data_IF_350076904077
#
_entry.id   IF_350076904077
#
_cell.length_a   1.000
_cell.length_b   1.000
_cell.length_c   1.000
_cell.angle_alpha   90.00
_cell.angle_beta   90.00
_cell.angle_gamma   90.00
#
_symmetry.space_group_name_H-M   'P 1'
#
loop_
_entity.id
_entity.type
_entity.pdbx_description
1 polymer ?
#
# COMPACT_ATOMS: atom_id res chain seq x y z
N UNK A 1 -10.21 19.41 -4.05
CA UNK A 1 -9.35 18.72 -4.77
C UNK A 1 -8.65 18.83 -3.40
N UNK A 2 -8.14 17.99 -2.57
CA UNK A 2 -8.11 16.49 -2.38
C UNK A 2 -8.76 15.90 -1.79
N UNK A 3 -9.57 14.94 -1.68
CA UNK A 3 -10.47 14.22 -0.55
C UNK A 3 -10.00 12.75 -0.81
N UNK A 4 -8.88 12.48 -0.92
CA UNK A 4 -8.76 10.80 -0.97
C UNK A 4 -7.72 10.69 -0.89
N UNK A 5 -7.67 9.92 0.78
CA UNK A 5 -6.49 9.53 1.44
C UNK A 5 -6.86 9.45 2.85
N UNK A 6 -7.34 9.75 3.68
CA UNK A 6 -7.79 9.69 4.92
C UNK A 6 -8.67 8.23 5.22
N UNK A 7 -9.76 8.10 4.14
CA UNK A 7 -10.83 7.14 4.05
C UNK A 7 -10.83 6.05 3.61
N UNK A 8 -9.50 5.40 3.23
CA UNK A 8 -9.72 3.91 2.42
C UNK A 8 -9.77 2.94 3.70
N UNK A 9 -8.76 3.07 5.18
CA UNK A 9 -8.78 2.11 6.01
C UNK A 9 -9.89 2.26 6.92
N UNK A 10 -10.11 3.22 7.13
CA UNK A 10 -11.84 2.88 7.97
C UNK A 10 -12.66 2.32 6.17
N UNK A 11 -12.93 2.42 5.41
CA UNK A 11 -13.86 1.97 4.02
C UNK A 11 -13.61 0.43 4.55
N UNK A 12 -12.85 0.28 4.31
CA UNK A 12 -11.50 -1.32 3.80
C UNK A 12 -12.67 -2.36 5.28
N UNK A 13 -12.38 -1.32 6.62
CA UNK A 13 -12.96 -2.47 7.62
C UNK A 13 -14.20 -1.96 7.98
N UNK A 14 -15.33 -1.17 7.46
CA UNK A 14 -16.47 -1.12 7.31
C UNK A 14 -17.41 -2.10 6.34
N UNK A 15 -16.41 -2.02 5.28
CA UNK A 15 -16.81 -3.34 4.33
C UNK A 15 -17.36 -4.79 4.67
N UNK A 16 -16.32 -4.81 5.83
CA UNK A 16 -16.82 -6.30 6.55
C UNK A 16 -17.83 -6.40 7.18
N UNK A 17 -18.66 -5.48 7.99
CA UNK A 17 -19.59 -5.83 8.97
C UNK A 17 -21.05 -4.60 8.29
N UNK A 18 -21.79 -5.44 7.37
CA UNK A 18 -23.13 -5.26 7.19
C UNK A 18 -24.28 -5.43 8.22
N UNK A 19 -24.29 -4.55 8.82
CA UNK A 19 -25.50 -4.44 9.51
C UNK A 19 -25.57 -3.17 10.72
N UNK A 20 -26.65 -2.23 10.41
CA UNK A 20 -27.83 -1.37 10.87
C UNK A 20 -27.59 0.45 11.31
N UNK A 21 -27.90 1.54 11.33
CA UNK A 21 -28.20 2.24 11.41
C UNK A 21 -27.73 3.31 12.30
N UNK A 22 -26.95 4.46 11.97
CA UNK A 22 -27.44 5.83 12.22
C UNK A 22 -26.35 6.85 12.16
N UNK A 23 -26.85 7.53 11.24
CA UNK A 23 -25.70 8.63 10.55
C UNK A 23 -26.03 9.94 11.39
N UNK A 24 -25.95 10.23 12.58
CA UNK A 24 -25.84 11.30 14.05
C UNK A 24 -24.55 10.69 14.66
N UNK A 25 -24.63 9.92 15.21
CA UNK A 25 -22.83 9.95 16.16
C UNK A 25 -21.56 10.19 15.28
N UNK A 26 -21.82 10.46 13.91
CA UNK A 26 -20.50 10.64 13.66
C UNK A 26 -19.57 11.89 14.07
N UNK A 27 -20.43 13.34 14.09
CA UNK A 27 -19.70 14.38 14.25
C UNK A 27 -18.73 14.98 15.36
N UNK A 28 -19.11 14.00 16.89
CA UNK A 28 -18.79 14.31 17.47
C UNK A 28 -17.46 12.99 18.18
N UNK A 29 -17.08 12.24 17.13
CA UNK A 29 -15.93 11.26 17.33
C UNK A 29 -14.80 11.34 16.69
N UNK A 30 -15.08 12.99 15.73
CA UNK A 30 -14.07 12.92 14.45
C UNK A 30 -12.58 13.66 15.11
N UNK A 31 -13.00 14.45 16.38
CA UNK A 31 -12.27 15.26 16.84
C UNK A 31 -10.81 14.86 18.02
N UNK A 32 -10.80 13.25 18.04
CA UNK A 32 -9.60 12.97 18.77
C UNK A 32 -9.06 11.04 17.99
N UNK A 33 -9.23 10.92 16.82
CA UNK A 33 -8.36 10.13 16.29
C UNK A 33 -7.11 10.43 16.18
N UNK A 34 -6.43 10.41 16.76
CA UNK A 34 -5.14 10.25 16.17
C UNK A 34 -4.47 9.64 14.93
N UNK A 35 -3.86 10.06 13.95
CA UNK A 35 -3.89 9.24 12.47
C UNK A 35 -2.50 8.25 12.94
N UNK A 36 -2.40 7.47 13.69
CA UNK A 36 -1.84 6.44 13.83
C UNK A 36 -2.07 5.91 12.47
N UNK A 37 -0.98 5.99 11.69
CA UNK A 37 -0.73 5.07 10.60
C UNK A 37 0.11 3.72 10.72
N UNK A 38 -0.47 2.47 10.37
CA UNK A 38 -0.22 1.47 11.18
C UNK A 38 1.38 1.17 10.30
N UNK A 39 2.57 0.66 10.97
CA UNK A 39 3.48 0.24 10.25
C UNK A 39 3.44 -0.50 9.22
N UNK A 40 3.62 -0.71 8.37
CA UNK A 40 3.96 -1.79 6.83
C UNK A 40 4.59 -2.99 7.74
N UNK A 41 3.95 -4.15 7.58
CA UNK A 41 4.74 -5.46 7.63
C UNK A 41 5.63 -5.34 7.46
N UNK A 42 6.31 -6.85 7.23
CA UNK A 42 7.39 -7.43 6.16
C UNK A 42 7.16 -7.29 4.65
N UNK A 43 8.04 -6.83 3.81
CA UNK A 43 8.21 -6.83 2.68
C UNK A 43 7.52 -7.93 1.54
N UNK A 44 6.62 -7.52 0.58
CA UNK A 44 6.24 -9.02 -0.27
C UNK A 44 7.36 -9.45 -1.22
N UNK A 45 7.24 -10.78 -1.09
CA UNK A 45 8.23 -11.22 -2.47
C UNK A 45 7.75 -11.75 -3.76
N UNK A 46 7.97 -10.78 -4.62
CA UNK A 46 7.54 -11.35 -5.53
C UNK A 46 8.60 -12.70 -7.03
N UNK A 47 8.45 -13.22 -7.45
CA UNK A 47 8.74 -13.99 -8.37
C UNK A 47 9.53 -13.49 -9.67
N UNK A 48 10.75 -13.72 -9.42
CA UNK A 48 11.92 -12.92 -10.55
C UNK A 48 11.71 -11.94 -10.35
N UNK A 49 11.84 -11.17 -8.88
CA UNK A 49 12.09 -9.66 -8.74
C UNK A 49 12.85 -9.66 -7.42
N UNK A 50 13.67 -8.85 -6.87
CA UNK A 50 14.28 -9.33 -5.33
C UNK A 50 14.22 -7.86 -5.25
N UNK A 51 14.04 -7.44 -3.72
CA UNK A 51 14.38 -6.36 -2.98
C UNK A 51 15.44 -5.88 -3.05
N UNK A 52 15.56 -4.79 -3.67
CA UNK A 52 17.03 -3.62 -4.11
C UNK A 52 17.24 -3.19 -2.83
N UNK A 53 16.36 -2.25 -2.17
CA UNK A 53 16.28 -1.52 -0.67
C UNK A 53 15.11 -1.08 -0.51
N UNK A 54 15.37 -0.35 0.59
CA UNK A 54 13.88 -0.28 1.50
C UNK A 54 13.96 1.28 2.38
N UNK A 55 13.44 2.12 2.50
CA UNK A 55 13.75 3.18 3.47
C UNK A 55 13.32 2.84 4.95
N UNK A 56 12.20 2.25 5.19
CA UNK A 56 12.26 1.56 6.13
C UNK A 56 10.60 0.61 6.47
N UNK A 57 10.01 0.49 7.09
CA UNK A 57 8.35 -0.43 6.97
C UNK A 57 7.00 1.07 7.83
N UNK A 58 6.98 2.20 8.11
CA UNK A 58 6.69 3.20 8.27
C UNK A 58 5.82 3.44 7.07
N UNK A 59 4.45 4.55 7.52
CA UNK A 59 3.59 4.99 6.78
C UNK A 59 4.53 6.30 5.78
N UNK A 60 4.25 5.64 4.34
CA UNK A 60 5.31 6.57 3.35
C UNK A 60 6.11 6.37 3.36
N UNK A 61 6.71 5.13 3.54
CA UNK A 61 8.13 4.32 3.63
C UNK A 61 8.01 3.79 1.93
N UNK A 62 8.93 3.55 1.31
CA UNK A 62 8.97 3.20 0.13
C UNK A 62 9.89 1.72 -0.09
N UNK A 63 9.38 0.71 -0.87
CA UNK A 63 10.45 -0.35 -1.24
C UNK A 63 10.47 -0.42 -2.92
N UNK A 64 12.01 -0.32 -2.73
CA UNK A 64 12.64 -0.73 -4.15
C UNK A 64 13.10 -1.87 -4.47
N UNK A 65 11.61 -2.68 -5.67
CA UNK A 65 12.47 -3.86 -6.35
C UNK A 65 12.61 -3.73 -7.79
N UNK A 66 14.31 -4.72 -7.99
CA UNK A 66 14.60 -4.96 -8.90
C UNK A 66 14.15 -6.04 -9.72
N UNK A 67 14.16 -6.31 -10.75
CA UNK A 67 13.97 -7.44 -11.64
C UNK A 67 15.21 -8.69 -11.39
N UNK A 68 15.10 -9.72 -11.86
CA UNK A 68 16.41 -10.50 -12.00
C UNK A 68 17.12 -10.40 -12.80
N UNK A 69 18.42 -9.99 -12.98
CA UNK A 69 18.67 -10.57 -14.71
C UNK A 69 18.07 -10.95 -15.95
N UNK A 70 18.22 -10.52 -17.18
CA UNK A 70 17.10 -11.12 -18.27
C UNK A 70 15.94 -11.46 -17.76
N UNK A 71 14.87 -10.66 -16.81
CA UNK A 71 13.99 -10.44 -16.95
C UNK A 71 13.65 -8.85 -16.40
N UNK A 72 11.99 -8.38 -17.53
CA UNK A 72 11.94 -7.13 -17.37
C UNK A 72 10.48 -7.02 -17.29
N UNK A 73 9.96 -5.94 -16.65
CA UNK A 73 8.57 -5.58 -16.62
C UNK A 73 7.83 -5.54 -18.02
N UNK A 74 6.33 -5.98 -17.94
CA UNK A 74 6.48 -5.69 -19.21
C UNK A 74 6.14 -4.47 -20.40
N UNK A 75 6.13 -3.34 -19.12
CA UNK A 75 6.28 -2.02 -19.34
C UNK A 75 7.34 -1.29 -20.00
N UNK A 76 8.45 -2.64 -19.78
CA UNK A 76 10.18 -2.35 -20.54
C UNK A 76 10.89 -1.62 -19.11
N UNK A 77 10.03 -1.22 -17.96
CA UNK A 77 11.09 -1.13 -17.09
C UNK A 77 11.58 -2.50 -15.99
N UNK A 78 12.79 -2.37 -15.69
CA UNK A 78 13.48 -3.02 -14.99
C UNK A 78 13.39 -3.16 -13.29
N UNK A 79 12.73 -2.28 -12.46
CA UNK A 79 12.49 -1.95 -11.45
C UNK A 79 11.12 -0.88 -11.22
N UNK A 80 10.48 -1.52 -9.84
CA UNK A 80 9.35 -0.78 -9.36
C UNK A 80 9.39 -0.39 -7.94
N UNK A 81 8.42 0.03 -7.61
CA UNK A 81 8.37 0.72 -5.91
C UNK A 81 7.25 0.27 -5.61
N UNK A 82 7.06 0.39 -4.52
CA UNK A 82 6.40 0.38 -3.44
C UNK A 82 5.97 0.63 -2.48
N UNK A 83 4.98 1.63 -1.85
CA UNK A 83 4.35 2.63 -0.92
C UNK A 83 4.05 2.30 0.33
N UNK A 84 4.30 2.48 1.54
CA UNK A 84 3.25 1.79 2.60
C UNK A 84 2.43 2.81 2.96
N UNK A 85 1.09 2.37 2.68
CA UNK A 85 -0.30 2.96 3.04
C UNK A 85 -0.82 3.43 4.30
N UNK A 86 -1.59 3.79 4.91
CA UNK A 86 -2.09 4.05 6.50
C UNK A 86 -2.46 2.66 6.70
N UNK A 87 -3.07 1.74 6.06
CA UNK A 87 -3.58 0.25 6.20
C UNK A 87 -2.11 0.05 7.17
N UNK A 88 -0.92 0.24 6.58
CA UNK A 88 0.01 -1.13 6.69
C UNK A 88 -0.05 -2.22 5.76
N UNK A 89 -0.69 -1.63 4.53
CA UNK A 89 -0.23 -2.36 2.96
C UNK A 89 0.68 -1.94 1.92
N UNK A 90 1.70 -2.53 1.57
CA UNK A 90 2.13 -1.93 0.47
C UNK A 90 1.49 -2.06 -0.63
N UNK A 91 1.66 -0.74 -1.65
CA UNK A 91 1.01 -0.31 -2.93
C UNK A 91 1.86 0.37 -3.56
N UNK A 92 1.80 0.07 -5.21
CA UNK A 92 2.29 0.55 -5.78
C UNK A 92 2.18 -0.41 -7.64
N UNK A 93 2.41 -0.16 -8.31
CA UNK A 93 2.86 -0.31 -10.02
C UNK A 93 3.52 -1.59 -9.71
N UNK A 94 2.89 -2.45 -9.65
CA UNK A 94 3.19 -3.83 -9.84
C UNK A 94 3.20 -4.58 -10.47
N UNK A 95 4.36 -4.98 -11.47
CA UNK A 95 4.05 -5.52 -12.33
C UNK A 95 5.46 -7.26 -12.35
N UNK A 96 4.58 -7.76 -12.71
CA UNK A 96 5.21 -9.47 -12.59
C UNK A 96 6.37 -9.14 -14.30
N UNK A 97 7.81 -9.44 -13.04
CA UNK A 97 9.13 -9.80 -14.49
C UNK A 97 8.64 -10.77 -15.14
N UNK A 98 8.30 -10.79 -16.44
CA UNK A 98 8.90 -11.38 -17.02
C UNK A 98 10.02 -11.98 -17.95
N UNK A 99 10.56 -12.54 -18.53
CA UNK A 99 11.89 -13.23 -18.68
C UNK A 99 11.90 -12.17 -20.14
N UNK A 100 12.95 -11.28 -20.52
CA UNK A 100 13.18 -10.40 -21.55
C UNK A 100 13.31 -11.56 -23.02
N UNK A 101 12.59 -11.18 -23.72
CA UNK A 101 13.08 -11.79 -25.12
C UNK A 101 14.39 -11.41 -25.78
#
# INVERSE_FOLDING_TARGET
>A
TESVDFSYCTFSLLRKDALWPKRVFIVLWMHHLPSFGKPCGDPPSFPHAHLQGHTGFELGDELLYSCMPGYVMPSGNGAFSLLCDSCGEWYGLVQLCVKGK
#
